data_IF_911460433569
#
_entry.id   IF_911460433569
#
_cell.length_a   1.000
_cell.length_b   1.000
_cell.length_c   1.000
_cell.angle_alpha   90.00
_cell.angle_beta   90.00
_cell.angle_gamma   90.00
#
_symmetry.space_group_name_H-M   'P 1'
#
loop_
_entity.id
_entity.type
_entity.pdbx_description
1 polymer ?
#
# COMPACT_ATOMS: atom_id res chain seq x y z
N UNK A 1 14.79 -14.25 16.56
CA UNK A 1 16.11 -13.50 15.94
C UNK A 1 16.62 -12.75 16.71
N UNK A 2 16.41 -11.64 16.54
CA UNK A 2 17.14 -10.37 17.53
C UNK A 2 17.14 -10.87 18.76
N UNK A 3 16.01 -11.20 19.44
CA UNK A 3 15.97 -11.71 21.05
C UNK A 3 17.48 -12.86 21.35
N UNK A 4 17.66 -13.66 20.00
CA UNK A 4 18.56 -14.99 20.39
C UNK A 4 19.91 -14.41 19.83
N UNK A 5 19.66 -13.45 19.51
CA UNK A 5 20.64 -12.52 18.91
C UNK A 5 21.19 -11.66 20.40
N UNK A 6 20.71 -11.16 20.89
CA UNK A 6 21.04 -10.74 22.57
C UNK A 6 21.02 -11.39 23.54
N UNK A 7 20.62 -12.52 23.83
CA UNK A 7 20.63 -13.73 24.46
C UNK A 7 21.77 -14.20 24.12
N UNK A 8 22.33 -14.68 23.10
CA UNK A 8 23.75 -15.50 22.63
C UNK A 8 24.69 -14.21 23.21
N UNK A 9 24.83 -12.69 22.81
CA UNK A 9 26.00 -12.18 23.18
C UNK A 9 26.22 -11.93 24.91
N UNK A 10 24.83 -11.81 25.21
CA UNK A 10 24.51 -12.21 26.71
C UNK A 10 25.49 -13.17 27.43
N UNK A 11 25.68 -14.62 26.98
CA UNK A 11 26.42 -16.05 27.25
C UNK A 11 27.57 -15.02 27.19
N UNK A 12 27.87 -14.59 25.96
CA UNK A 12 29.47 -14.53 25.66
C UNK A 12 30.13 -13.66 26.42
N UNK A 13 29.56 -12.60 26.78
CA UNK A 13 29.87 -11.66 27.48
C UNK A 13 30.32 -12.31 29.29
N UNK A 14 29.07 -13.03 29.62
CA UNK A 14 29.16 -13.65 30.86
C UNK A 14 30.72 -14.86 31.00
N UNK A 15 30.79 -15.41 29.87
CA UNK A 15 31.78 -16.45 29.62
C UNK A 15 32.89 -15.83 29.77
N UNK A 16 33.26 -14.41 29.23
CA UNK A 16 34.87 -13.74 28.78
C UNK A 16 34.49 -13.00 30.83
N UNK A 17 33.24 -12.41 31.49
CA UNK A 17 33.54 -12.52 32.77
C UNK A 17 34.25 -13.38 33.33
N UNK A 18 33.38 -14.77 33.86
CA UNK A 18 33.63 -15.61 34.57
C UNK A 18 34.58 -15.95 34.12
N UNK A 19 36.05 -15.80 33.14
CA UNK A 19 36.77 -16.58 33.13
C UNK A 19 36.10 -18.06 32.41
N UNK A 20 36.05 -18.08 31.44
CA UNK A 20 35.25 -19.75 31.31
C UNK A 20 36.49 -20.42 29.81
N UNK A 21 36.71 -21.65 30.37
CA UNK A 21 37.79 -22.02 29.14
C UNK A 21 37.45 -21.05 27.52
N UNK A 22 38.57 -21.32 27.05
CA UNK A 22 38.87 -20.50 25.81
C UNK A 22 38.17 -21.29 24.61
N UNK A 23 38.01 -23.13 25.14
CA UNK A 23 36.89 -23.91 24.04
C UNK A 23 35.26 -23.48 24.13
N UNK A 24 34.43 -22.98 25.47
CA UNK A 24 33.51 -22.76 25.67
C UNK A 24 33.54 -21.54 25.15
N UNK A 25 34.35 -20.55 25.45
CA UNK A 25 34.09 -19.12 24.64
C UNK A 25 33.86 -19.09 22.86
N UNK A 26 35.05 -19.81 22.63
CA UNK A 26 34.71 -20.28 20.82
C UNK A 26 33.41 -20.63 20.34
N UNK A 27 32.84 -21.40 21.47
CA UNK A 27 31.31 -22.01 21.17
C UNK A 27 30.24 -21.08 21.37
N UNK A 28 30.31 -19.87 21.92
CA UNK A 28 29.66 -19.21 22.69
C UNK A 28 29.50 -18.54 21.60
N UNK A 29 30.66 -18.10 21.06
CA UNK A 29 31.20 -17.33 19.96
C UNK A 29 30.79 -17.33 18.42
N UNK A 30 31.07 -18.72 18.28
CA UNK A 30 30.48 -19.39 17.05
C UNK A 30 29.02 -19.23 17.17
N UNK A 31 28.21 -19.29 17.91
CA UNK A 31 26.48 -19.31 17.97
C UNK A 31 26.24 -18.07 17.79
N UNK A 32 26.84 -17.17 18.65
CA UNK A 32 26.62 -15.59 18.39
C UNK A 32 26.88 -15.34 16.82
N UNK A 33 27.63 -16.00 16.13
CA UNK A 33 27.89 -15.26 14.72
C UNK A 33 27.08 -16.12 14.01
N UNK A 34 26.47 -17.74 14.11
CA UNK A 34 25.79 -18.01 13.76
C UNK A 34 24.35 -17.30 13.53
N UNK A 35 23.67 -16.96 14.68
CA UNK A 35 22.22 -16.06 14.73
C UNK A 35 22.87 -14.92 13.94
N UNK A 36 23.98 -13.85 14.12
CA UNK A 36 23.86 -12.84 13.13
C UNK A 36 24.06 -13.14 11.80
N UNK A 37 24.79 -14.43 11.20
CA UNK A 37 25.04 -14.62 10.18
C UNK A 37 23.16 -15.07 9.48
N UNK A 38 22.24 -15.93 9.87
CA UNK A 38 21.34 -15.92 9.69
C UNK A 38 20.09 -15.35 9.78
N UNK A 39 20.57 -14.10 10.47
CA UNK A 39 19.81 -12.80 10.68
C UNK A 39 19.61 -12.16 9.04
N UNK A 40 20.83 -12.17 8.34
CA UNK A 40 21.46 -11.20 7.46
C UNK A 40 21.11 -11.76 6.34
N UNK A 41 21.63 -13.59 5.90
CA UNK A 41 20.96 -14.19 5.28
C UNK A 41 20.92 -15.89 5.89
N UNK A 42 19.97 -16.20 5.66
CA UNK A 42 18.91 -17.50 6.31
C UNK A 42 19.60 -18.81 5.16
N UNK A 43 19.92 -18.37 3.91
CA UNK A 43 20.11 -19.60 2.83
C UNK A 43 21.68 -19.75 2.64
N UNK A 44 22.87 -19.38 3.38
CA UNK A 44 23.94 -19.47 3.47
C UNK A 44 24.22 -21.38 3.05
N UNK A 45 25.37 -21.47 2.29
CA UNK A 45 25.93 -22.79 1.59
C UNK A 45 26.65 -23.40 2.65
N UNK A 46 26.10 -24.55 2.78
CA UNK A 46 26.91 -25.30 4.04
C UNK A 46 26.34 -25.05 5.55
N UNK A 47 25.80 -24.31 6.11
CA UNK A 47 25.26 -23.57 7.37
C UNK A 47 23.76 -24.30 7.54
N UNK A 48 23.65 -25.09 8.64
CA UNK A 48 21.90 -25.15 8.67
C UNK A 48 20.73 -24.19 8.41
N UNK A 49 20.05 -24.17 8.15
CA UNK A 49 19.03 -23.07 8.18
C UNK A 49 18.06 -22.82 9.59
N UNK A 50 18.48 -21.46 10.12
CA UNK A 50 17.45 -20.71 11.41
C UNK A 50 16.42 -20.91 11.32
N UNK A 51 15.60 -22.33 11.97
CA UNK A 51 14.13 -22.16 11.99
C UNK A 51 13.34 -21.61 13.08
N UNK A 52 12.14 -21.61 12.71
CA UNK A 52 11.06 -21.30 13.69
C UNK A 52 10.52 -22.75 15.04
N UNK A 53 9.94 -21.93 15.96
CA UNK A 53 9.84 -23.30 16.59
C UNK A 53 8.90 -23.81 15.73
N UNK A 54 8.17 -23.57 14.81
CA UNK A 54 6.91 -24.15 14.31
C UNK A 54 7.73 -25.24 13.23
N UNK A 55 9.37 -25.03 13.25
CA UNK A 55 10.40 -25.13 11.55
C UNK A 55 10.25 -25.00 10.72
N UNK A 56 9.54 -23.88 10.16
CA UNK A 56 9.74 -23.04 9.01
C UNK A 56 11.15 -22.25 9.28
N UNK A 57 11.05 -21.98 7.98
CA UNK A 57 12.64 -21.23 8.21
C UNK A 57 12.77 -19.59 8.65
N UNK A 58 13.70 -18.89 9.28
CA UNK A 58 13.17 -18.08 9.61
C UNK A 58 13.07 -16.72 8.43
N UNK A 59 12.61 -15.88 7.98
CA UNK A 59 13.29 -15.19 6.69
C UNK A 59 14.21 -13.60 7.28
N UNK A 60 15.06 -14.28 6.73
CA UNK A 60 16.23 -13.41 6.64
C UNK A 60 15.90 -11.91 6.21
N UNK A 61 16.88 -10.74 5.93
CA UNK A 61 17.11 -9.07 5.73
C UNK A 61 16.75 -10.09 3.83
N UNK A 62 17.89 -10.35 3.52
CA UNK A 62 18.31 -10.68 2.32
C UNK A 62 16.62 -11.41 1.47
N UNK A 63 16.32 -12.67 2.00
CA UNK A 63 14.91 -13.04 1.59
C UNK A 63 13.84 -12.22 1.55
N UNK A 64 13.79 -11.16 1.81
CA UNK A 64 13.10 -10.34 1.86
C UNK A 64 12.79 -8.88 0.63
N UNK A 65 14.45 -8.97 0.47
CA UNK A 65 14.67 -8.45 -0.22
C UNK A 65 15.16 -8.75 -2.04
N UNK A 66 14.81 -10.07 -1.84
CA UNK A 66 15.43 -10.65 -2.93
C UNK A 66 13.83 -11.62 -3.43
N UNK A 67 14.12 -11.82 -4.72
CA UNK A 67 12.83 -13.02 -5.34
C UNK A 67 11.65 -12.04 -5.74
N UNK A 68 10.58 -12.68 -6.21
CA UNK A 68 9.37 -12.15 -7.26
C UNK A 68 8.40 -10.91 -6.12
N UNK A 69 8.06 -12.26 -4.91
CA UNK A 69 7.66 -11.78 -3.66
C UNK A 69 8.28 -10.46 -2.64
N UNK A 70 9.55 -10.21 -3.13
CA UNK A 70 10.79 -9.52 -2.37
C UNK A 70 10.08 -8.23 -2.51
N UNK A 71 10.72 -7.24 -1.57
CA UNK A 71 10.54 -5.60 -1.56
C UNK A 71 10.91 -5.23 -2.67
N UNK A 72 11.86 -5.38 -3.63
CA UNK A 72 12.56 -4.80 -4.72
C UNK A 72 11.47 -4.84 -6.15
N UNK A 73 11.32 -6.02 -6.40
CA UNK A 73 10.59 -6.01 -7.31
C UNK A 73 8.88 -6.17 -6.79
N UNK A 74 8.53 -6.80 -5.65
CA UNK A 74 6.80 -6.61 -5.63
C UNK A 74 6.68 -5.44 -4.47
N UNK A 75 7.73 -4.36 -4.35
CA UNK A 75 6.50 -2.91 -3.65
C UNK A 75 7.62 -2.11 -4.61
N UNK A 76 8.48 -1.77 -5.17
CA UNK A 76 9.29 -0.59 -5.72
C UNK A 76 8.79 -1.01 -7.34
N UNK A 77 8.65 -2.20 -7.94
CA UNK A 77 8.73 -2.29 -9.65
C UNK A 77 7.09 -2.52 -9.64
N UNK A 78 6.75 -3.10 -8.61
CA UNK A 78 5.10 -3.76 -8.81
C UNK A 78 4.30 -2.61 -7.34
N UNK A 79 3.90 -1.69 -7.53
CA UNK A 79 3.39 -1.38 -6.17
C UNK A 79 1.50 -1.42 -6.46
N UNK A 80 0.97 -2.32 -5.00
CA UNK A 80 -0.65 -1.49 -5.00
C UNK A 80 -0.95 -0.14 -5.24
N UNK A 81 -1.84 0.35 -6.20
CA UNK A 81 -2.37 1.58 -6.73
C UNK A 81 -3.33 1.98 -5.77
N UNK A 82 -3.81 2.73 -5.30
CA UNK A 82 -5.62 3.11 -5.16
C UNK A 82 -5.68 4.03 -6.36
N UNK A 83 -7.08 4.01 -6.24
CA UNK A 83 -7.74 4.72 -7.57
C UNK A 83 -8.16 3.94 -8.84
N UNK A 84 -8.14 2.45 -8.28
CA UNK A 84 -8.14 1.27 -9.29
C UNK A 84 -9.28 0.51 -8.90
N UNK A 85 -9.89 -0.07 -10.09
CA UNK A 85 -11.15 -1.02 -10.04
C UNK A 85 -10.96 -2.31 -10.91
N UNK A 86 -11.25 -3.03 -10.78
CA UNK A 86 -11.58 -3.96 -11.53
C UNK A 86 -12.73 -5.12 -11.63
N UNK A 87 -13.14 -5.27 -12.70
CA UNK A 87 -14.49 -5.87 -12.97
C UNK A 87 -14.50 -7.23 -14.32
N UNK A 88 -15.59 -7.53 -14.81
CA UNK A 88 -15.64 -8.75 -15.73
C UNK A 88 -16.20 -7.65 -16.76
N UNK A 89 -15.73 -8.16 -18.11
CA UNK A 89 -15.50 -7.11 -19.28
C UNK A 89 -16.79 -7.61 -20.16
N UNK A 90 -17.62 -7.24 -20.89
CA UNK A 90 -18.82 -7.10 -21.80
C UNK A 90 -18.68 -6.35 -22.97
N UNK A 91 -18.82 -6.95 -24.15
CA UNK A 91 -19.28 -6.17 -25.10
C UNK A 91 -20.28 -5.62 -25.59
N UNK A 92 -20.62 -4.05 -25.61
CA UNK A 92 -22.03 -3.50 -26.17
C UNK A 92 -21.32 -2.59 -27.38
N UNK A 93 -22.23 -2.99 -28.07
CA UNK A 93 -22.08 -2.22 -29.78
C UNK A 93 -22.47 -0.74 -29.62
N UNK A 94 -23.11 -0.13 -28.82
CA UNK A 94 -23.57 0.71 -28.98
C UNK A 94 -22.31 1.98 -28.26
N UNK A 95 -21.38 1.17 -27.67
CA UNK A 95 -20.08 2.65 -27.81
C UNK A 95 -18.97 2.97 -28.51
N UNK A 96 -19.08 3.64 -28.43
CA UNK A 96 -17.91 4.35 -29.75
C UNK A 96 -16.55 3.42 -28.80
N UNK A 97 -14.94 3.74 -29.91
CA UNK A 97 -14.37 3.14 -29.33
C UNK A 97 -13.16 3.18 -28.44
N UNK A 98 -13.46 4.70 -28.06
CA UNK A 98 -12.46 5.12 -27.26
C UNK A 98 -13.46 5.29 -26.15
N UNK A 99 -14.75 4.55 -25.34
CA UNK A 99 -15.73 4.98 -24.57
C UNK A 99 -15.27 3.68 -23.67
N UNK A 100 -15.82 3.21 -22.60
CA UNK A 100 -15.81 2.18 -21.41
C UNK A 100 -16.94 2.35 -20.64
N UNK A 101 -17.85 1.35 -20.74
CA UNK A 101 -18.98 1.34 -19.48
C UNK A 101 -18.46 1.11 -18.61
N UNK A 102 -18.55 2.22 -17.32
CA UNK A 102 -17.81 2.23 -15.84
C UNK A 102 -19.67 2.16 -15.09
N UNK A 103 -19.61 0.83 -14.62
CA UNK A 103 -20.72 0.50 -13.21
C UNK A 103 -20.85 1.37 -12.44
N UNK A 104 -22.12 1.88 -12.27
CA UNK A 104 -22.57 2.75 -11.25
C UNK A 104 -21.96 2.76 -9.58
N UNK A 105 -21.85 1.32 -9.13
CA UNK A 105 -21.15 1.03 -8.08
C UNK A 105 -19.44 1.30 -8.01
N UNK A 106 -18.82 1.12 -9.21
CA UNK A 106 -17.22 1.64 -9.34
C UNK A 106 -17.52 2.92 -9.30
N UNK A 107 -18.24 3.86 -10.40
CA UNK A 107 -18.00 5.18 -10.39
C UNK A 107 -18.51 6.05 -9.24
N UNK A 108 -19.75 5.79 -8.48
CA UNK A 108 -19.51 6.23 -7.04
C UNK A 108 -18.29 5.67 -5.84
N UNK A 109 -17.46 4.83 -6.21
CA UNK A 109 -16.47 4.27 -5.52
C UNK A 109 -15.48 5.03 -5.30
N UNK A 110 -14.66 5.54 -7.27
CA UNK A 110 -13.57 5.94 -7.84
C UNK A 110 -13.82 7.33 -7.30
N UNK A 111 -13.11 8.40 -7.24
CA UNK A 111 -12.87 9.85 -6.84
C UNK A 111 -11.76 10.24 -7.78
N UNK A 112 -11.95 10.93 -8.54
CA UNK A 112 -11.34 12.59 -8.89
C UNK A 112 -11.53 14.05 -8.16
N UNK A 113 -9.98 14.14 -7.70
CA UNK A 113 -9.51 14.99 -6.54
C UNK A 113 -9.77 17.26 -8.30
N UNK A 114 -11.13 17.65 -8.07
CA UNK A 114 -11.30 18.74 -9.05
C UNK A 114 -10.96 20.17 -7.76
N UNK A 115 -10.24 20.86 -8.49
CA UNK A 115 -10.00 22.24 -7.62
C UNK A 115 -10.68 22.96 -7.93
N UNK A 116 -11.48 23.69 -7.10
CA UNK A 116 -12.54 24.66 -6.93
C UNK A 116 -11.69 26.08 -7.78
N UNK A 117 -12.59 26.49 -8.98
CA UNK A 117 -12.40 27.73 -9.31
C UNK A 117 -13.66 28.11 -9.67
N UNK A 118 -13.90 29.65 -10.53
CA UNK A 118 -14.91 30.26 -10.39
C UNK A 118 -15.50 29.96 -11.90
N UNK A 119 -14.75 29.06 -13.01
CA UNK A 119 -16.08 28.33 -13.95
C UNK A 119 -16.48 26.84 -13.23
N UNK A 120 -16.12 25.99 -12.13
CA UNK A 120 -16.51 24.67 -11.39
C UNK A 120 -17.33 25.68 -10.71
N UNK A 121 -17.39 26.20 -9.54
CA UNK A 121 -18.04 26.35 -8.57
C UNK A 121 -18.97 25.68 -8.20
N UNK A 122 -20.17 26.44 -8.82
CA UNK A 122 -21.73 25.97 -8.79
C UNK A 122 -21.97 24.43 -9.11
N UNK A 123 -20.99 23.51 -10.67
CA UNK A 123 -20.99 22.45 -10.18
C UNK A 123 -20.49 21.46 -9.46
N UNK A 124 -19.29 22.13 -8.77
CA UNK A 124 -19.01 21.22 -7.99
C UNK A 124 -20.02 21.68 -5.76
N UNK A 125 -20.45 22.88 -5.84
CA UNK A 125 -21.52 22.89 -4.95
C UNK A 125 -22.86 21.80 -5.21
N UNK A 126 -23.22 21.70 -6.59
CA UNK A 126 -24.14 20.51 -6.47
C UNK A 126 -23.85 19.17 -6.41
N UNK A 127 -22.76 18.80 -6.81
CA UNK A 127 -22.07 17.42 -6.19
C UNK A 127 -22.16 17.36 -4.75
N UNK A 128 -21.72 18.25 -4.06
CA UNK A 128 -21.88 18.19 -3.14
C UNK A 128 -22.83 17.94 -1.60
N UNK A 129 -23.32 18.79 -2.62
CA UNK A 129 -25.21 18.85 -2.09
C UNK A 129 -25.32 17.41 -2.04
N UNK A 130 -25.69 16.97 -3.63
CA UNK A 130 -25.84 15.52 -3.68
C UNK A 130 -25.28 14.00 -2.61
N UNK A 131 -23.71 14.67 -2.61
CA UNK A 131 -23.06 13.96 -1.47
C UNK A 131 -22.56 12.75 -1.83
N UNK A 132 -22.45 10.95 -1.30
CA UNK A 132 -21.58 10.27 -1.73
C UNK A 132 -22.82 9.38 -2.19
N UNK A 133 -24.05 9.04 -1.64
CA UNK A 133 -24.73 7.80 -1.95
C UNK A 133 -25.09 8.33 -3.38
N UNK A 134 -25.38 9.18 -4.16
CA UNK A 134 -26.17 9.19 -5.54
C UNK A 134 -25.13 9.60 -5.93
N UNK A 135 -25.39 9.52 -7.70
CA UNK A 135 -24.26 9.51 -8.90
C UNK A 135 -25.10 10.44 -10.07
N UNK A 136 -24.63 11.26 -10.22
CA UNK A 136 -24.00 11.97 -9.94
C UNK A 136 -22.91 12.90 -8.38
N UNK A 137 -22.19 12.96 -7.88
CA UNK A 137 -22.39 13.21 -6.86
C UNK A 137 -20.04 13.64 -6.21
N UNK A 138 -20.36 13.77 -4.60
CA UNK A 138 -18.93 13.86 -4.08
C UNK A 138 -18.60 13.35 -2.90
N UNK A 139 -17.61 12.76 -2.62
CA UNK A 139 -17.21 11.63 -0.89
C UNK A 139 -16.68 12.86 -0.02
N UNK A 140 -15.64 13.89 -0.63
CA UNK A 140 -14.33 14.53 0.27
C UNK A 140 -14.47 15.74 -0.41
N UNK A 141 -14.50 16.60 0.81
CA UNK A 141 -14.15 18.38 0.65
C UNK A 141 -12.56 17.98 0.61
N UNK A 142 -11.87 18.90 0.49
CA UNK A 142 -9.99 19.13 1.18
C UNK A 142 -10.17 20.56 1.29
N UNK A 143 -10.28 21.19 1.91
CA UNK A 143 -9.79 23.51 2.51
C UNK A 143 -8.26 22.84 2.22
N UNK A 144 -7.93 23.98 1.65
CA UNK A 144 -6.45 24.84 1.89
C UNK A 144 -5.74 24.61 2.59
N UNK A 145 -5.88 24.08 3.75
CA UNK A 145 -5.32 23.82 4.89
C UNK A 145 -5.10 22.12 5.04
N UNK A 146 -5.48 21.95 3.87
CA UNK A 146 -4.99 20.06 4.23
C UNK A 146 -6.17 19.30 4.76
N UNK A 147 -7.54 19.77 5.67
CA UNK A 147 -8.32 19.23 6.25
C UNK A 147 -9.41 18.40 5.41
N UNK A 148 -9.70 17.26 5.59
CA UNK A 148 -10.24 16.59 4.86
C UNK A 148 -12.04 16.38 5.66
N UNK A 149 -13.03 16.86 4.94
CA UNK A 149 -14.40 17.18 5.12
C UNK A 149 -14.40 15.23 4.46
N UNK A 150 -15.50 14.34 4.86
CA UNK A 150 -15.77 13.43 4.83
C UNK A 150 -17.51 13.61 4.46
N UNK A 151 -18.03 13.44 3.43
CA UNK A 151 -19.44 14.01 3.09
C UNK A 151 -20.89 12.80 3.97
N UNK A 152 -20.19 11.77 3.92
CA UNK A 152 -21.29 10.75 4.34
C UNK A 152 -21.73 10.51 6.03
N UNK A 153 -20.54 11.54 6.82
CA UNK A 153 -20.86 11.61 8.03
C UNK A 153 -21.03 13.17 8.66
N UNK A 154 -21.29 14.01 7.74
CA UNK A 154 -21.81 15.50 8.07
C UNK A 154 -22.91 15.94 7.67
N UNK A 155 -23.79 15.84 8.60
CA UNK A 155 -25.42 16.30 8.88
C UNK A 155 -25.27 17.37 7.90
N UNK A 156 -24.48 18.44 7.75
CA UNK A 156 -24.61 19.60 6.75
C UNK A 156 -23.59 19.27 6.08
N UNK A 157 -23.65 18.57 5.05
CA UNK A 157 -22.69 18.31 3.95
C UNK A 157 -23.23 19.31 2.74
N UNK A 158 -24.51 19.79 2.79
CA UNK A 158 -25.26 20.74 1.52
C UNK A 158 -25.04 21.91 1.78
N UNK A 159 -24.73 22.80 3.11
CA UNK A 159 -24.19 24.00 3.72
C UNK A 159 -23.10 24.24 3.60
N UNK A 160 -21.89 23.42 2.81
CA UNK A 160 -20.84 23.92 2.74
C UNK A 160 -20.58 24.68 1.88
N UNK A 161 -20.38 25.99 2.25
CA UNK A 161 -19.61 27.09 1.20
C UNK A 161 -18.47 26.54 0.68
N UNK A 162 -18.07 26.42 -0.19
CA UNK A 162 -17.07 26.02 -0.97
C UNK A 162 -16.56 27.03 -1.24
N UNK A 163 -15.00 27.39 -0.79
CA UNK A 163 -13.78 28.57 -1.49
C UNK A 163 -13.34 28.21 -2.13
N UNK A 164 -12.75 29.00 -3.41
CA UNK A 164 -11.54 28.86 -4.45
C UNK A 164 -10.29 28.85 -3.56
N UNK A 165 -9.89 27.17 -5.07
CA UNK A 165 -8.82 26.73 -3.94
C UNK A 165 -8.69 25.57 -3.35
N UNK A 166 -10.18 25.52 -2.68
CA UNK A 166 -10.16 23.81 -2.02
C UNK A 166 -10.48 22.52 -3.12
N UNK A 167 -9.98 21.50 -2.73
CA UNK A 167 -10.18 20.41 -3.49
C UNK A 167 -11.48 19.54 -3.27
N UNK A 168 -12.58 18.90 -4.28
CA UNK A 168 -13.61 18.13 -3.97
C UNK A 168 -13.30 17.27 -4.80
N UNK A 169 -13.17 15.94 -4.20
CA UNK A 169 -12.97 14.24 -4.40
C UNK A 169 -14.42 13.99 -5.24
N UNK A 170 -14.86 14.15 -6.23
CA UNK A 170 -15.98 13.91 -7.13
C UNK A 170 -16.18 12.70 -7.25
N UNK A 171 -17.40 11.59 -7.72
CA UNK A 171 -17.18 10.83 -8.39
C UNK A 171 -16.67 10.59 -9.82
N UNK A 172 -16.08 9.89 -10.30
CA UNK A 172 -15.88 9.66 -11.60
C UNK A 172 -17.67 10.07 -12.87
N UNK A 173 -17.25 11.01 -13.49
CA UNK A 173 -18.42 10.82 -14.36
C UNK A 173 -18.55 10.63 -16.06
N UNK A 174 -18.90 10.97 -16.93
CA UNK A 174 -18.85 10.70 -17.85
C UNK A 174 -18.31 11.89 -18.64
N UNK A 175 -16.89 11.21 -19.81
CA UNK A 175 -16.02 12.26 -20.00
C UNK A 175 -14.93 12.11 -19.39
N UNK A 176 -14.90 11.59 -17.89
CA UNK A 176 -13.64 11.89 -17.31
C UNK A 176 -12.21 10.32 -18.40
N UNK A 177 -11.39 11.02 -17.99
CA UNK A 177 -10.43 9.89 -19.06
C UNK A 177 -9.71 8.72 -17.95
N UNK A 178 -9.86 7.65 -18.51
CA UNK A 178 -9.14 6.82 -17.65
C UNK A 178 -8.39 5.80 -18.48
N UNK A 179 -7.20 4.62 -17.77
CA UNK A 179 -5.92 3.85 -17.83
C UNK A 179 -7.03 2.83 -17.99
N UNK A 180 -7.63 2.31 -19.28
CA UNK A 180 -8.12 0.63 -19.84
C UNK A 180 -6.27 -0.29 -19.75
N UNK A 181 -6.26 -1.43 -19.01
CA UNK A 181 -5.51 -2.07 -19.08
C UNK A 181 -5.96 -3.56 -18.97
N UNK A 182 -5.53 -4.48 -20.03
CA UNK A 182 -5.92 -6.29 -20.21
C UNK A 182 -4.48 -6.81 -19.74
N UNK A 183 -4.18 -7.00 -18.04
CA UNK A 183 -3.32 -8.13 -18.00
C UNK A 183 -3.10 -9.67 -19.13
N UNK A 184 -2.11 -10.30 -19.03
CA UNK A 184 -0.43 -9.48 -18.78
C UNK A 184 -0.58 -8.63 -20.21
N UNK A 185 0.03 -6.97 -19.68
CA UNK A 185 0.14 -6.24 -20.81
C UNK A 185 1.57 -6.11 -21.47
N UNK A 186 1.54 -7.30 -23.04
CA UNK A 186 2.66 -7.38 -23.55
C UNK A 186 3.11 -6.19 -24.60
N UNK A 187 2.04 -5.47 -25.29
CA UNK A 187 2.09 -4.44 -25.86
C UNK A 187 1.73 -2.89 -25.11
N UNK A 188 2.03 -1.87 -25.93
CA UNK A 188 1.73 -0.87 -25.66
C UNK A 188 0.54 0.20 -26.27
#
# INVERSE_FOLDING_TARGET
KLGDIIRANGNVRQAQQEGSPAHIQNDFEALLQYHVATYMDNDIAGQPQALQKSGRPVKSIRARLKGKEGRLRGNLMGKRVDFSARTVITGDPNLSLNEVGVPKSIAMVLTYPETVTPYNISKLHQLVQTGPSEHPGAKYVIRSDGTRIDLRHHKRAGSIALEYGWKVERHIITGDYIIFNRQPSLHK
#
